data_IF_825872339051
#
_entry.id   IF_825872339051
#
_cell.length_a   1.000
_cell.length_b   1.000
_cell.length_c   1.000
_cell.angle_alpha   90.00
_cell.angle_beta   90.00
_cell.angle_gamma   90.00
#
_symmetry.space_group_name_H-M   'P 1'
#
loop_
_entity.id
_entity.type
_entity.pdbx_description
1 polymer ?
#
# COMPACT_ATOMS: atom_id res chain seq x y z
N UNK A 1 -12.38 -17.53 -0.04
CA UNK A 1 -12.96 -16.76 1.37
C UNK A 1 -13.28 -15.69 1.16
N UNK A 2 -14.41 -15.81 1.91
CA UNK A 2 -15.25 -14.57 2.24
C UNK A 2 -14.25 -13.11 2.36
N UNK A 3 -13.00 -13.26 3.31
CA UNK A 3 -12.57 -12.17 3.33
C UNK A 3 -11.39 -11.58 2.03
N UNK A 4 -11.25 -12.69 1.31
CA UNK A 4 -10.48 -11.93 -0.04
C UNK A 4 -11.89 -11.64 -1.49
N UNK A 5 -12.56 -11.44 -0.80
CA UNK A 5 -13.90 -11.04 -1.69
C UNK A 5 -14.36 -9.66 -0.89
N UNK A 6 -13.45 -9.17 -0.12
CA UNK A 6 -13.68 -7.59 0.66
C UNK A 6 -14.80 -7.60 1.21
N UNK A 7 -15.12 -9.06 2.21
CA UNK A 7 -15.91 -8.62 3.84
C UNK A 7 -15.24 -8.34 4.22
N UNK A 8 -15.75 -7.80 5.47
CA UNK A 8 -14.85 -7.64 7.02
C UNK A 8 -15.34 -8.45 7.71
N UNK A 9 -14.48 -9.85 8.15
CA UNK A 9 -14.97 -10.68 9.27
C UNK A 9 -14.40 -10.27 10.49
N UNK A 10 -15.80 -10.46 11.54
CA UNK A 10 -15.18 -10.05 13.01
C UNK A 10 -15.27 -11.08 13.31
N UNK A 11 -14.04 -11.89 14.31
CA UNK A 11 -13.89 -13.13 15.26
C UNK A 11 -14.27 -12.52 16.73
N UNK A 12 -15.26 -13.12 17.37
CA UNK A 12 -15.70 -12.85 18.63
C UNK A 12 -15.13 -14.17 19.89
N UNK A 13 -14.89 -13.74 20.79
CA UNK A 13 -14.74 -14.89 22.11
C UNK A 13 -15.82 -14.25 23.34
N UNK A 14 -16.90 -15.11 23.77
CA UNK A 14 -17.67 -14.76 24.29
C UNK A 14 -18.58 -13.40 23.98
N UNK A 15 -18.73 -13.15 23.03
CA UNK A 15 -19.29 -11.86 22.24
C UNK A 15 -18.59 -11.03 22.15
N UNK A 16 -17.53 -10.77 22.19
CA UNK A 16 -16.90 -9.36 22.37
C UNK A 16 -15.74 -9.46 20.87
N UNK A 17 -15.62 -9.05 20.24
CA UNK A 17 -14.67 -8.86 18.85
C UNK A 17 -13.34 -8.37 20.06
N UNK A 18 -12.59 -9.31 19.27
CA UNK A 18 -10.75 -9.34 19.46
C UNK A 18 -9.84 -9.47 18.72
N UNK A 19 -10.57 -9.61 17.52
CA UNK A 19 -9.87 -9.52 16.04
C UNK A 19 -10.91 -9.22 14.67
N UNK A 20 -10.27 -8.40 13.80
CA UNK A 20 -11.40 -8.19 12.12
C UNK A 20 -9.89 -8.37 11.28
N UNK A 21 -10.71 -9.22 10.64
CA UNK A 21 -10.09 -9.71 9.57
C UNK A 21 -10.33 -8.75 8.32
N UNK A 22 -9.66 -7.96 8.26
CA UNK A 22 -10.08 -6.62 7.06
C UNK A 22 -9.40 -7.26 5.45
N UNK A 23 -10.52 -6.91 4.51
CA UNK A 23 -9.80 -6.92 3.06
C UNK A 23 -8.14 -6.29 3.04
N UNK A 24 -7.29 -6.58 2.69
CA UNK A 24 -5.87 -5.65 2.68
C UNK A 24 -6.63 -4.70 1.29
N UNK A 25 -6.61 -3.89 1.45
CA UNK A 25 -7.20 -3.02 -0.05
C UNK A 25 -6.68 -2.66 -1.06
N UNK A 26 -7.44 -3.39 -2.10
CA UNK A 26 -6.62 -3.38 -3.42
C UNK A 26 -6.47 -2.04 -4.08
N UNK A 27 -5.08 -2.68 -4.81
CA UNK A 27 -4.18 -1.60 -5.34
C UNK A 27 -4.87 -0.49 -6.63
N UNK A 28 -4.31 0.96 -6.45
CA UNK A 28 -4.71 1.69 -6.98
C UNK A 28 -5.86 2.79 -7.14
N UNK A 29 -6.33 3.31 -6.54
CA UNK A 29 -7.37 4.57 -7.41
C UNK A 29 -6.74 5.56 -7.40
N UNK A 30 -6.91 6.21 -8.90
CA UNK A 30 -6.70 7.38 -9.22
C UNK A 30 -7.23 8.33 -8.26
N UNK A 31 -6.51 9.33 -7.76
CA UNK A 31 -6.38 10.05 -6.76
C UNK A 31 -6.04 11.27 -7.11
N UNK A 32 -6.67 12.23 -6.63
CA UNK A 32 -6.60 14.00 -6.94
C UNK A 32 -5.26 14.47 -6.16
N UNK A 33 -4.69 15.06 -6.30
CA UNK A 33 -3.24 15.54 -6.46
C UNK A 33 -3.43 15.57 -4.60
N UNK A 34 -4.00 16.85 -4.01
CA UNK A 34 -3.86 17.30 -2.68
C UNK A 34 -4.32 15.99 -1.92
N UNK A 35 -5.07 14.47 -2.07
CA UNK A 35 -4.89 13.41 -1.89
C UNK A 35 -3.61 12.73 -1.37
N UNK A 36 -3.18 12.59 -2.75
CA UNK A 36 -1.60 12.06 -3.06
C UNK A 36 -0.58 12.62 -2.46
N UNK A 37 -0.73 14.12 -2.26
CA UNK A 37 0.57 14.35 -1.42
C UNK A 37 -0.09 14.91 0.02
N UNK A 38 -1.19 14.64 0.65
CA UNK A 38 -1.69 14.10 1.93
C UNK A 38 -0.97 12.93 2.49
N UNK A 39 -1.22 11.84 1.42
CA UNK A 39 -0.91 10.72 1.75
C UNK A 39 0.95 10.67 2.18
N UNK A 40 1.62 10.95 0.90
CA UNK A 40 3.11 10.51 0.88
C UNK A 40 3.78 11.54 0.79
N UNK A 41 3.74 12.75 1.43
CA UNK A 41 4.50 13.77 2.30
C UNK A 41 5.32 13.74 2.95
N UNK A 42 5.29 12.78 4.18
CA UNK A 42 5.62 12.59 5.64
C UNK A 42 6.16 10.87 5.21
N UNK A 43 5.98 10.13 4.15
CA UNK A 43 6.77 8.81 3.58
C UNK A 43 7.02 8.69 2.39
N UNK A 44 7.97 10.05 2.00
CA UNK A 44 9.36 9.61 1.26
C UNK A 44 9.66 8.74 1.75
N UNK A 45 10.11 8.20 0.73
CA UNK A 45 11.71 7.26 0.67
C UNK A 45 13.08 7.97 1.07
N UNK A 46 13.87 7.65 1.43
CA UNK A 46 15.09 8.31 1.95
C UNK A 46 16.20 8.36 0.60
N UNK A 47 17.22 9.28 0.08
CA UNK A 47 17.80 9.64 -0.57
C UNK A 47 18.49 8.35 -1.25
N UNK A 48 19.02 7.48 -0.56
CA UNK A 48 19.68 6.34 -1.28
C UNK A 48 19.13 5.52 -1.86
N UNK A 49 17.71 5.53 -1.56
CA UNK A 49 17.10 4.38 -2.40
C UNK A 49 16.92 4.68 -4.22
N UNK A 50 17.20 6.09 -4.54
CA UNK A 50 18.06 6.26 -6.69
C UNK A 50 19.13 5.17 -6.51
N UNK A 51 20.16 5.46 -5.54
CA UNK A 51 21.22 4.42 -5.92
C UNK A 51 20.77 2.98 -6.08
N UNK A 52 20.16 2.38 -4.67
CA UNK A 52 19.63 1.05 -4.91
C UNK A 52 18.72 0.86 -6.16
N UNK A 53 18.09 1.99 -6.31
CA UNK A 53 17.36 1.24 -7.83
C UNK A 53 18.30 0.96 -9.24
N UNK A 54 19.35 2.09 -9.27
CA UNK A 54 19.68 1.98 -10.10
C UNK A 54 20.72 0.88 -10.75
N UNK A 55 21.19 0.10 -8.84
CA UNK A 55 22.44 -0.90 -8.54
C UNK A 55 21.27 -2.47 -9.29
N UNK A 56 19.97 -2.40 -8.48
CA UNK A 56 18.91 -3.16 -9.16
C UNK A 56 18.38 -3.26 -10.49
N UNK A 57 18.31 -2.51 -11.07
CA UNK A 57 17.40 -2.08 -12.30
C UNK A 57 18.65 -1.51 -13.04
N UNK A 58 19.68 -1.53 -13.68
CA UNK A 58 20.56 -1.20 -14.67
C UNK A 58 20.21 -0.82 -16.15
N UNK A 59 19.11 -1.20 -16.99
CA UNK A 59 18.54 -1.14 -17.57
C UNK A 59 17.67 -0.08 -17.52
N UNK A 60 17.66 1.32 -18.53
CA UNK A 60 16.84 2.33 -18.17
C UNK A 60 16.76 2.72 -19.62
N UNK A 61 15.45 3.16 -20.15
CA UNK A 61 14.94 3.18 -21.81
C UNK A 61 15.26 4.88 -21.67
N UNK A 62 15.95 5.16 -21.36
CA UNK A 62 15.97 7.14 -20.82
C UNK A 62 16.92 7.44 -21.56
N UNK A 63 18.11 6.79 -22.37
CA UNK A 63 19.34 7.33 -23.58
C UNK A 63 18.62 7.48 -25.15
N UNK A 64 17.29 7.26 -24.70
CA UNK A 64 16.78 7.99 -26.59
C UNK A 64 16.41 9.40 -26.71
#
# INVERSE_FOLDING_TARGET
>A
MRAESGEEISITVDGRTVVSLIPIGGAKRWMPRAEFLQLFQSSQADPGLTKDLQDLIPDTTDEL
#
